data_IF_326719323844
#
_entry.id   IF_326719323844
#
_cell.length_a   1.000
_cell.length_b   1.000
_cell.length_c   1.000
_cell.angle_alpha   90.00
_cell.angle_beta   90.00
_cell.angle_gamma   90.00
#
_symmetry.space_group_name_H-M   'P 1'
#
loop_
_entity.id
_entity.type
_entity.pdbx_description
1 polymer ?
#
# COMPACT_ATOMS: atom_id res chain seq x y z
N UNK A 1 -42.76 8.14 -27.22
CA UNK A 1 -41.32 6.97 -26.96
C UNK A 1 -40.25 7.34 -26.97
N UNK A 2 -39.99 9.19 -27.57
CA UNK A 2 -38.68 9.50 -27.18
C UNK A 2 -38.34 10.26 -26.19
N UNK A 3 -39.19 10.81 -25.70
CA UNK A 3 -39.05 11.49 -24.31
C UNK A 3 -39.43 10.43 -22.66
N UNK A 4 -39.45 9.34 -23.18
CA UNK A 4 -39.16 8.43 -21.56
C UNK A 4 -37.59 7.91 -21.97
N UNK A 5 -36.88 7.68 -22.63
CA UNK A 5 -35.38 7.29 -23.36
C UNK A 5 -34.31 8.85 -22.19
N UNK A 6 -34.58 9.60 -22.32
CA UNK A 6 -33.97 10.45 -21.69
C UNK A 6 -33.88 10.68 -20.46
N UNK A 7 -35.02 10.29 -19.66
CA UNK A 7 -35.22 10.36 -18.28
C UNK A 7 -34.62 9.25 -17.65
N UNK A 8 -34.37 8.22 -18.29
CA UNK A 8 -34.10 6.94 -18.01
C UNK A 8 -32.46 6.69 -18.04
N UNK A 9 -31.77 7.78 -18.77
CA UNK A 9 -30.17 7.96 -18.62
C UNK A 9 -29.80 9.04 -17.32
N UNK A 10 -30.68 9.88 -16.77
CA UNK A 10 -30.70 10.64 -15.86
C UNK A 10 -30.02 9.29 -14.55
N UNK A 11 -31.77 8.92 -14.79
CA UNK A 11 -31.05 7.97 -13.17
C UNK A 11 -30.49 6.73 -13.51
N UNK A 12 -29.35 6.88 -14.38
CA UNK A 12 -28.55 6.05 -14.00
C UNK A 12 -26.85 6.51 -13.73
N UNK A 13 -26.88 7.81 -13.80
CA UNK A 13 -25.80 8.90 -13.53
C UNK A 13 -25.53 8.71 -12.06
N UNK A 14 -26.94 8.77 -11.11
CA UNK A 14 -27.37 8.69 -9.32
C UNK A 14 -26.63 7.35 -8.62
N UNK A 15 -26.42 5.98 -9.14
CA UNK A 15 -25.55 5.18 -9.07
C UNK A 15 -23.85 5.72 -8.50
N UNK A 16 -23.50 6.76 -8.01
CA UNK A 16 -22.41 6.90 -7.33
C UNK A 16 -22.36 6.14 -6.56
N UNK A 17 -22.22 4.84 -6.18
CA UNK A 17 -21.45 4.03 -5.40
C UNK A 17 -20.50 4.97 -4.18
N UNK A 18 -21.90 5.37 -3.47
CA UNK A 18 -20.88 6.11 -2.14
C UNK A 18 -20.68 4.96 -1.39
N UNK A 19 -19.39 4.88 -1.40
CA UNK A 19 -18.49 4.06 -0.84
C UNK A 19 -18.51 4.62 0.41
N UNK A 20 -19.21 4.33 1.63
CA UNK A 20 -18.63 5.20 2.91
C UNK A 20 -17.35 5.04 3.34
N UNK A 21 -17.02 6.47 3.21
CA UNK A 21 -15.97 6.92 3.49
C UNK A 21 -15.90 6.80 5.12
N UNK A 22 -14.34 5.88 5.34
CA UNK A 22 -14.96 5.20 6.99
C UNK A 22 -14.93 6.43 7.94
N UNK A 23 -15.49 6.45 9.01
CA UNK A 23 -15.95 6.93 10.23
C UNK A 23 -14.48 7.25 10.91
N UNK A 24 -14.37 8.73 11.11
CA UNK A 24 -13.31 9.01 11.72
C UNK A 24 -13.17 8.19 13.41
N UNK A 25 -11.66 7.98 13.62
CA UNK A 25 -11.96 7.06 14.64
C UNK A 25 -10.61 8.01 15.81
N UNK A 26 -10.83 8.27 16.96
CA UNK A 26 -9.88 8.93 18.31
C UNK A 26 -8.89 7.89 18.80
N UNK A 27 -9.62 6.12 18.66
CA UNK A 27 -8.81 5.17 19.32
C UNK A 27 -8.83 3.90 18.83
N UNK A 28 -7.22 3.31 18.73
CA UNK A 28 -6.78 2.01 17.93
C UNK A 28 -7.75 0.97 19.22
N UNK A 29 -8.73 0.06 18.56
CA UNK A 29 -9.00 -1.38 18.86
C UNK A 29 -8.21 -2.30 18.99
N UNK A 30 -7.14 -2.87 18.93
CA UNK A 30 -6.29 -3.66 18.88
C UNK A 30 -6.79 -4.96 18.20
N UNK A 31 -6.77 -5.98 17.01
CA UNK A 31 -7.20 -6.51 17.07
C UNK A 31 -8.56 -6.75 15.79
N UNK A 32 -8.64 -5.31 15.99
CA UNK A 32 -10.23 -4.83 14.60
C UNK A 32 -9.61 -4.68 13.76
N UNK A 33 -10.41 -5.04 12.95
CA UNK A 33 -10.09 -4.38 11.48
C UNK A 33 -10.40 -3.01 11.17
N UNK A 34 -9.03 -2.38 10.87
CA UNK A 34 -8.43 -1.09 10.79
C UNK A 34 -8.79 -0.72 9.16
N UNK A 35 -9.60 0.38 9.11
CA UNK A 35 -10.10 0.68 7.66
C UNK A 35 -9.52 2.18 7.22
N UNK A 36 -8.84 1.90 5.78
CA UNK A 36 -8.69 3.20 5.43
C UNK A 36 -9.65 4.58 4.92
N UNK A 37 -9.60 5.75 4.47
CA UNK A 37 -10.14 6.75 4.44
C UNK A 37 -11.15 6.42 3.03
N UNK A 38 -10.88 4.89 2.48
CA UNK A 38 -12.05 4.87 1.27
C UNK A 38 -13.00 3.29 1.98
N UNK A 39 -12.91 3.44 3.49
CA UNK A 39 -13.76 2.08 4.03
C UNK A 39 -12.50 0.85 3.72
N UNK A 40 -11.28 0.79 3.23
CA UNK A 40 -10.87 -0.53 2.83
C UNK A 40 -10.13 -0.93 4.08
N UNK A 41 -9.86 -2.31 4.22
CA UNK A 41 -8.63 -2.79 5.41
C UNK A 41 -7.17 -2.14 4.79
N UNK A 42 -6.92 -1.55 5.74
CA UNK A 42 -5.36 -1.24 5.99
C UNK A 42 -4.59 -2.54 5.70
N UNK A 43 -3.72 -2.71 4.70
CA UNK A 43 -3.18 -3.56 4.12
C UNK A 43 -1.51 -3.24 4.59
N UNK A 44 -1.05 -3.22 5.89
CA UNK A 44 0.62 -3.10 5.52
C UNK A 44 1.16 -3.73 6.86
N UNK A 45 1.41 -4.87 6.63
CA UNK A 45 2.27 -5.86 7.42
C UNK A 45 3.39 -5.74 7.34
N UNK A 46 4.01 -6.52 8.28
CA UNK A 46 5.43 -6.24 8.75
C UNK A 46 6.23 -5.12 8.74
N UNK A 47 5.23 -4.00 8.89
CA UNK A 47 5.98 -3.25 8.01
C UNK A 47 6.54 -1.64 9.53
N UNK A 48 6.98 -0.86 9.17
CA UNK A 48 7.38 0.52 9.73
C UNK A 48 7.07 1.58 9.49
N UNK A 49 6.42 2.69 10.41
CA UNK A 49 6.04 3.99 10.46
C UNK A 49 7.12 5.01 10.23
N UNK A 50 7.20 5.91 9.42
CA UNK A 50 8.51 7.25 9.67
C UNK A 50 7.59 8.36 9.33
N UNK A 51 7.80 9.31 10.78
CA UNK A 51 7.38 10.42 10.44
C UNK A 51 8.53 11.56 9.44
N UNK A 52 7.25 12.14 9.40
CA UNK A 52 8.40 13.03 8.22
C UNK A 52 7.50 14.95 8.12
N UNK A 53 7.92 15.64 8.04
CA UNK A 53 7.21 16.87 7.47
C UNK A 53 6.00 16.79 7.97
N UNK A 54 5.85 16.88 9.50
CA UNK A 54 4.48 16.98 10.08
C UNK A 54 3.66 15.85 9.81
N UNK A 55 3.94 14.34 9.74
CA UNK A 55 3.06 13.54 9.10
C UNK A 55 3.60 12.13 9.23
N UNK A 56 3.01 11.44 9.84
CA UNK A 56 3.03 9.47 9.67
C UNK A 56 3.06 8.87 8.56
N UNK A 57 3.76 8.53 7.83
CA UNK A 57 3.72 7.15 6.66
C UNK A 57 4.10 5.55 7.52
N UNK A 58 2.93 4.83 6.88
CA UNK A 58 2.97 3.48 7.21
C UNK A 58 3.09 2.78 6.17
N UNK A 59 4.45 1.89 5.90
CA UNK A 59 5.06 0.96 4.63
C UNK A 59 4.90 0.02 5.52
N UNK A 60 3.96 -0.94 4.67
CA UNK A 60 3.67 -2.62 4.82
C UNK A 60 3.93 -3.42 3.62
N UNK A 61 4.01 -4.78 3.93
CA UNK A 61 3.95 -5.47 2.91
C UNK A 61 2.31 -5.74 2.59
N UNK A 62 1.86 -6.01 1.45
CA UNK A 62 0.78 -6.29 1.04
C UNK A 62 -0.03 -7.30 1.02
N UNK A 63 -0.19 -7.78 1.91
CA UNK A 63 -0.27 -9.69 1.95
C UNK A 63 -1.72 -9.89 1.17
N UNK A 64 -1.62 -11.31 0.21
CA UNK A 64 -2.59 -11.69 0.10
C UNK A 64 -3.25 -12.69 1.64
N UNK A 65 -5.03 -13.27 1.05
CA UNK A 65 -5.69 -14.02 2.23
C UNK A 65 -4.44 -15.05 3.06
N UNK A 66 -3.85 -15.91 2.02
CA UNK A 66 -3.53 -17.00 2.43
C UNK A 66 -1.76 -17.58 1.96
N UNK A 67 -1.28 -16.71 1.59
CA UNK A 67 -0.07 -16.60 1.15
C UNK A 67 1.07 -15.37 1.32
N UNK A 68 2.15 -15.96 1.60
CA UNK A 68 3.63 -14.84 1.52
C UNK A 68 3.59 -14.16 0.31
N UNK A 69 3.40 -14.39 -1.22
CA UNK A 69 3.35 -13.83 -2.15
C UNK A 69 3.16 -13.03 -2.57
N UNK A 70 4.02 -11.63 -2.67
CA UNK A 70 4.16 -10.64 -3.26
C UNK A 70 3.08 -10.69 -4.37
N UNK A 71 1.75 -10.08 -4.51
CA UNK A 71 0.86 -9.86 -5.89
C UNK A 71 1.02 -8.64 -6.58
N UNK A 72 0.77 -7.59 -5.00
CA UNK A 72 0.91 -6.38 -5.34
C UNK A 72 2.86 -5.51 -4.92
N UNK A 73 2.60 -5.72 -3.80
CA UNK A 73 4.06 -4.96 -3.02
C UNK A 73 3.93 -4.48 -2.08
N UNK A 74 4.74 -3.25 -1.97
CA UNK A 74 4.44 -2.70 -0.56
C UNK A 74 3.31 -1.59 -0.71
N UNK A 75 2.70 -1.38 0.80
CA UNK A 75 2.11 -0.60 0.57
C UNK A 75 2.11 0.89 1.29
N UNK A 76 2.01 2.15 0.99
CA UNK A 76 1.93 3.08 1.77
C UNK A 76 0.82 3.99 2.35
N UNK A 77 0.65 4.19 3.79
CA UNK A 77 -0.68 4.90 3.95
C UNK A 77 -0.14 6.10 4.62
N UNK A 78 -0.78 6.99 5.14
CA UNK A 78 -0.28 8.36 5.79
C UNK A 78 -1.58 8.54 6.94
N UNK A 79 -0.90 9.43 7.89
CA UNK A 79 -1.63 9.78 9.57
C UNK A 79 -1.17 11.04 9.99
N UNK A 80 -2.37 12.12 10.07
CA UNK A 80 -1.66 13.36 10.98
C UNK A 80 -1.95 12.95 12.71
N UNK A 81 -2.70 11.78 12.56
CA UNK A 81 -3.40 11.03 13.96
C UNK A 81 -2.65 10.04 14.59
N UNK A 82 -2.21 9.20 13.90
CA UNK A 82 -1.87 7.65 14.32
C UNK A 82 -3.66 7.01 14.47
N UNK A 83 -4.59 7.24 14.27
CA UNK A 83 -5.79 6.67 14.10
C UNK A 83 -6.16 7.09 12.81
N UNK A 84 -6.47 7.25 11.93
CA UNK A 84 -6.99 7.83 10.97
C UNK A 84 -6.30 7.41 9.85
N UNK A 85 -5.93 6.63 8.49
CA UNK A 85 -5.08 5.90 8.15
C UNK A 85 -5.79 6.41 6.58
N UNK A 86 -4.98 7.36 5.62
CA UNK A 86 -5.40 7.57 3.99
C UNK A 86 -4.15 6.80 3.57
N UNK A 87 -4.72 5.80 2.54
CA UNK A 87 -4.03 5.18 1.69
C UNK A 87 -3.31 6.25 0.47
N UNK A 88 -2.02 6.15 0.21
CA UNK A 88 -1.01 6.89 -0.16
C UNK A 88 -1.27 6.00 -2.05
N UNK A 89 -0.56 4.94 -1.66
CA UNK A 89 -0.06 4.34 -2.75
C UNK A 89 0.53 2.29 -2.84
N UNK A 90 0.85 1.91 -4.03
CA UNK A 90 1.82 1.11 -3.74
C UNK A 90 3.17 1.73 -4.06
N UNK A 91 3.73 1.78 -2.97
CA UNK A 91 4.77 2.48 -3.29
C UNK A 91 6.04 1.80 -3.56
N UNK A 92 5.99 0.71 -3.55
CA UNK A 92 6.90 -0.64 -4.34
C UNK A 92 6.08 -1.51 -4.97
N UNK A 93 6.31 -1.54 -6.14
CA UNK A 93 5.33 -2.40 -7.00
C UNK A 93 6.25 -3.16 -7.60
N UNK A 94 5.61 -5.20 -7.30
CA UNK A 94 6.28 -5.81 -7.92
C UNK A 94 6.41 -5.53 -9.41
N UNK A 95 7.30 -6.32 -10.00
CA UNK A 95 7.08 -6.40 -11.27
C UNK A 95 6.50 -7.89 -12.43
N UNK A 96 5.36 -7.00 -12.94
CA UNK A 96 4.51 -8.04 -13.65
C UNK A 96 5.09 -8.84 -15.25
N UNK A 97 5.77 -7.99 -15.96
CA UNK A 97 5.77 -8.09 -17.02
C UNK A 97 7.73 -8.33 -17.87
N UNK A 98 8.53 -8.55 -16.51
CA UNK A 98 9.85 -9.21 -16.59
C UNK A 98 10.02 -10.80 -15.51
N UNK A 99 9.81 -11.77 -16.04
CA UNK A 99 10.18 -12.91 -15.14
C UNK A 99 11.78 -13.03 -14.73
N UNK A 100 12.72 -12.12 -15.38
CA UNK A 100 13.48 -11.87 -15.01
C UNK A 100 14.00 -11.34 -13.65
N UNK A 101 13.22 -10.67 -13.04
CA UNK A 101 12.99 -9.26 -12.30
C UNK A 101 13.37 -10.11 -11.10
N UNK A 102 14.18 -9.80 -9.62
CA UNK A 102 14.18 -10.16 -8.39
C UNK A 102 13.05 -9.90 -7.66
N UNK A 103 12.30 -9.22 -7.80
CA UNK A 103 10.67 -8.46 -7.66
C UNK A 103 9.98 -9.05 -8.21
N UNK A 104 9.90 -10.13 -9.13
CA UNK A 104 8.88 -10.49 -10.09
C UNK A 104 7.44 -10.81 -9.39
N UNK A 105 5.93 -10.62 -9.74
CA UNK A 105 5.11 -11.01 -9.10
C UNK A 105 4.83 -12.48 -8.65
N UNK A 106 5.18 -12.46 -7.53
CA UNK A 106 5.28 -13.98 -6.88
C UNK A 106 6.37 -14.10 -5.81
N UNK A 107 7.47 -12.84 -5.70
CA UNK A 107 8.14 -13.28 -5.01
C UNK A 107 8.02 -13.52 -3.61
N UNK A 108 8.85 -13.44 -2.46
CA UNK A 108 8.57 -12.99 -1.39
C UNK A 108 8.79 -11.67 -0.67
N UNK A 109 8.53 -10.82 -0.66
CA UNK A 109 8.94 -9.33 -0.53
C UNK A 109 8.08 -8.57 0.98
N UNK A 110 9.42 -9.23 1.77
CA UNK A 110 8.91 -8.71 3.70
C UNK A 110 9.59 -8.22 4.74
N UNK A 111 8.84 -7.16 5.81
CA UNK A 111 9.56 -6.26 6.42
C UNK A 111 10.17 -5.25 5.70
N UNK A 112 9.13 -4.36 4.38
CA UNK A 112 9.85 -3.07 4.34
C UNK A 112 9.97 -1.93 5.75
N UNK A 113 11.54 -1.42 5.21
CA UNK A 113 11.62 -0.25 6.29
C UNK A 113 11.90 0.91 5.63
N UNK A 114 11.31 2.21 5.94
CA UNK A 114 12.06 3.52 5.08
C UNK A 114 12.20 4.01 5.72
N UNK A 115 13.96 4.73 5.63
CA UNK A 115 14.55 5.64 6.24
C UNK A 115 14.67 6.95 5.17
N UNK A 116 14.74 8.33 5.25
CA UNK A 116 15.19 9.51 4.98
C UNK A 116 16.29 10.13 4.81
N UNK A 117 17.08 9.88 3.49
CA UNK A 117 18.92 10.16 3.96
C UNK A 117 18.76 11.65 3.53
N UNK A 118 19.24 12.53 4.82
CA UNK A 118 19.44 14.48 4.57
C UNK A 118 20.24 14.66 3.74
N UNK A 119 21.46 13.47 3.47
CA UNK A 119 22.50 14.26 2.31
C UNK A 119 22.00 14.22 1.07
N UNK A 120 21.32 13.13 0.14
CA UNK A 120 21.00 12.47 -0.99
C UNK A 120 19.40 13.28 -1.22
N UNK A 121 18.93 13.72 -0.33
CA UNK A 121 17.74 13.87 -0.06
C UNK A 121 16.14 12.92 -0.40
N UNK A 122 16.87 12.01 -0.39
CA UNK A 122 15.98 10.58 -0.73
C UNK A 122 15.50 9.78 -0.03
N UNK A 123 14.77 9.12 0.19
CA UNK A 123 14.27 7.83 0.96
C UNK A 123 14.24 6.72 0.68
N UNK A 124 15.12 5.68 1.16
CA UNK A 124 15.54 4.56 1.19
C UNK A 124 14.74 3.49 1.65
N UNK A 125 14.20 2.40 0.60
CA UNK A 125 13.37 1.36 1.47
C UNK A 125 14.75 -0.05 1.33
N UNK A 126 14.78 -0.41 2.85
CA UNK A 126 15.13 -1.56 2.90
C UNK A 126 13.84 -2.96 3.10
N UNK A 127 14.49 -4.15 2.33
CA UNK A 127 13.37 -5.09 2.69
C UNK A 127 13.77 -6.27 3.06
N UNK A 128 13.31 -7.52 3.26
CA UNK A 128 13.78 -8.76 3.48
C UNK A 128 13.35 -9.57 1.46
N UNK A 129 14.04 -10.12 0.98
CA UNK A 129 13.59 -10.79 -0.46
C UNK A 129 14.09 -12.25 -0.79
N UNK A 130 12.91 -13.28 -0.82
CA UNK A 130 12.98 -14.20 -1.44
C UNK A 130 12.76 -14.08 -2.96
N UNK A 131 12.97 -14.83 -3.69
CA UNK A 131 13.45 -15.50 -5.29
C UNK A 131 12.08 -16.24 -5.29
N UNK A 132 11.37 -15.60 -6.48
CA UNK A 132 10.18 -16.49 -6.58
C UNK A 132 10.44 -18.47 -7.06
N UNK A 133 9.37 -18.73 -6.14
CA UNK A 133 9.38 -20.56 -6.31
C UNK A 133 11.03 -20.98 -5.53
N UNK A 134 11.70 -19.85 -4.57
CA UNK A 134 12.90 -20.59 -3.65
C UNK A 134 12.78 -20.43 -2.46
N UNK A 135 11.84 -20.17 -2.07
CA UNK A 135 11.01 -20.47 -0.29
C UNK A 135 12.30 -19.32 0.16
N UNK A 136 12.84 -20.22 1.12
CA UNK A 136 13.40 -19.14 1.92
C UNK A 136 14.75 -19.06 1.93
N UNK A 137 15.26 -19.55 0.83
CA UNK A 137 16.85 -20.03 0.17
C UNK A 137 17.54 -18.92 -0.21
N UNK A 138 16.97 -17.47 -0.57
CA UNK A 138 17.49 -16.79 -1.19
C UNK A 138 18.14 -15.43 -0.64
N UNK A 139 17.42 -15.36 0.93
CA UNK A 139 18.02 -14.53 2.00
C UNK A 139 18.47 -13.32 1.70
N UNK A 140 18.05 -12.40 0.34
CA UNK A 140 18.60 -11.05 0.07
C UNK A 140 17.97 -10.12 1.04
N UNK A 141 19.18 -8.94 0.75
CA UNK A 141 18.41 -7.40 1.33
C UNK A 141 17.86 -6.84 -0.14
N UNK A 142 16.66 -6.51 -0.26
CA UNK A 142 16.40 -5.63 -1.37
C UNK A 142 16.90 -3.85 -0.99
N UNK A 143 16.72 -3.12 -1.58
CA UNK A 143 17.21 -1.86 -1.46
C UNK A 143 16.59 -0.80 -2.59
N UNK A 144 15.44 -0.22 -2.43
CA UNK A 144 14.38 0.68 -3.49
C UNK A 144 14.80 2.41 -3.40
N UNK A 145 14.99 3.14 -3.95
CA UNK A 145 15.12 4.65 -3.42
C UNK A 145 13.93 5.56 -4.16
N UNK A 146 13.53 6.56 -3.42
CA UNK A 146 12.58 7.22 -4.23
C UNK A 146 12.94 8.80 -4.09
N UNK A 147 12.64 9.85 -4.63
CA UNK A 147 12.83 11.14 -4.17
C UNK A 147 11.06 11.28 -3.59
N UNK A 148 10.11 10.71 -3.20
CA UNK A 148 8.83 10.79 -2.60
C UNK A 148 8.95 9.48 -2.00
N UNK A 149 7.99 10.11 -0.76
CA UNK A 149 8.16 9.30 0.36
C UNK A 149 7.48 8.42 0.43
N UNK A 150 6.24 8.29 -0.91
CA UNK A 150 5.20 7.48 -1.03
C UNK A 150 5.44 7.28 -2.17
N UNK A 151 6.73 6.81 -2.51
CA UNK A 151 7.28 6.38 -4.07
C UNK A 151 6.74 6.98 -5.05
N UNK A 152 6.61 6.30 -6.76
CA UNK A 152 7.10 4.96 -6.30
C UNK A 152 8.46 4.89 -6.29
N UNK A 153 8.94 3.67 -5.38
CA UNK A 153 10.21 3.34 -5.25
C UNK A 153 10.46 2.46 -6.07
#
# INVERSE_FOLDING_TARGET
MKTVFLSILFLQSLLISSGKAASHINAVYPGVVLSDDRGIHVNAHGGGILYYEGKYYWFGEHKGEKSSAAWVGVTCYSSDDLYNWKYESVALPVVKDDPKSDIVEGCILERPKVIYNKKTKQFVMFFHLELKGKGYEAARVGLAVSDKIAGPY
#
